data_IF_394546071064
#
_entry.id   IF_394546071064
#
_cell.length_a   1.000
_cell.length_b   1.000
_cell.length_c   1.000
_cell.angle_alpha   90.00
_cell.angle_beta   90.00
_cell.angle_gamma   90.00
#
_symmetry.space_group_name_H-M   'P 1'
#
loop_
_entity.id
_entity.type
_entity.pdbx_description
1 polymer ?
#
# COMPACT_ATOMS: atom_id res chain seq x y z
N UNK A 1 4.67 0.07 3.62
CA UNK A 1 4.10 -0.96 3.52
C UNK A 1 4.26 -0.83 2.54
N UNK A 2 3.96 -2.01 1.34
CA UNK A 2 4.15 -2.32 -0.01
C UNK A 2 3.03 -3.18 -0.82
N UNK A 3 3.06 -2.68 -1.93
CA UNK A 3 1.83 -3.05 -3.12
C UNK A 3 2.23 -3.23 -4.78
N UNK A 4 2.07 -3.80 -5.13
CA UNK A 4 1.89 -3.83 -6.77
C UNK A 4 0.96 -3.29 -7.08
N UNK A 5 0.74 -2.19 -7.80
CA UNK A 5 -0.56 -1.32 -8.37
C UNK A 5 -1.11 -2.11 -9.53
N UNK A 6 -1.77 -0.93 -10.06
CA UNK A 6 -2.61 -1.46 -11.66
C UNK A 6 -1.50 -1.68 -13.10
N UNK A 7 -0.64 -1.10 -12.87
CA UNK A 7 0.85 -0.84 -14.21
C UNK A 7 1.57 -1.45 -13.53
N UNK A 8 1.68 -2.93 -12.42
CA UNK A 8 2.45 -3.74 -12.39
C UNK A 8 3.93 -2.90 -11.80
N UNK A 9 3.74 -1.89 -11.28
CA UNK A 9 4.70 -1.29 -10.37
C UNK A 9 4.45 -1.64 -8.84
N UNK A 10 5.98 -1.41 -8.39
CA UNK A 10 6.15 -1.60 -7.05
C UNK A 10 6.11 -0.82 -6.37
N UNK A 11 4.59 -0.55 -5.35
CA UNK A 11 4.36 0.86 -4.58
C UNK A 11 5.07 0.47 -3.18
N UNK A 12 5.50 1.65 -2.83
CA UNK A 12 6.12 1.53 -1.15
C UNK A 12 5.41 2.92 -0.81
N UNK A 13 4.59 2.79 0.71
CA UNK A 13 3.82 3.81 1.33
C UNK A 13 3.40 3.63 2.40
N UNK A 14 3.25 4.90 3.19
CA UNK A 14 2.99 5.05 4.14
C UNK A 14 1.13 4.71 4.81
N UNK A 15 1.02 4.27 5.57
CA UNK A 15 -0.88 3.96 5.93
C UNK A 15 -0.79 5.27 6.47
N UNK A 16 -1.55 5.51 5.74
CA UNK A 16 -2.70 6.95 6.82
C UNK A 16 -3.56 6.76 7.09
N UNK A 17 -4.69 5.79 6.34
CA UNK A 17 -6.10 5.55 7.01
C UNK A 17 -6.12 3.82 7.18
N UNK A 18 -7.00 3.06 8.10
CA UNK A 18 -6.92 1.99 8.06
C UNK A 18 -8.95 1.86 8.48
N UNK A 19 -9.30 0.60 7.72
CA UNK A 19 -10.45 0.07 7.84
C UNK A 19 -10.91 -1.12 7.99
N UNK A 20 -11.95 -1.80 8.19
CA UNK A 20 -12.21 -3.43 8.03
C UNK A 20 -11.19 -4.07 7.11
N UNK A 21 -11.34 -3.76 5.58
CA UNK A 21 -10.73 -4.48 4.71
C UNK A 21 -9.80 -3.72 3.87
N UNK A 22 -9.06 -2.31 3.62
CA UNK A 22 -8.53 -1.91 3.13
C UNK A 22 -7.33 -0.83 3.80
N UNK A 23 -6.68 -0.44 3.56
CA UNK A 23 -5.64 0.56 3.83
C UNK A 23 -5.96 1.71 2.73
N UNK A 24 -5.40 2.75 3.29
CA UNK A 24 -5.02 4.14 2.27
C UNK A 24 -4.05 4.39 2.94
N UNK A 25 -2.88 3.91 1.65
CA UNK A 25 -1.63 4.24 1.55
C UNK A 25 -0.93 5.75 0.95
N UNK A 26 -0.25 7.12 1.32
CA UNK A 26 0.12 7.84 0.50
C UNK A 26 2.15 7.62 0.06
N UNK A 27 1.80 7.33 -1.21
CA UNK A 27 2.84 7.14 -1.84
C UNK A 27 2.88 8.12 -3.56
N UNK A 28 4.29 8.78 -3.16
CA UNK A 28 4.30 9.77 -4.17
C UNK A 28 3.95 10.93 -4.45
N UNK A 29 2.83 11.24 -3.19
CA UNK A 29 2.08 12.33 -3.09
C UNK A 29 0.21 11.81 -3.93
N UNK A 30 0.66 10.61 -4.54
CA UNK A 30 -0.73 9.92 -4.28
C UNK A 30 -1.32 9.03 -3.43
N UNK A 31 -2.53 9.14 -3.23
CA UNK A 31 -3.30 8.11 -2.11
C UNK A 31 -4.21 7.13 -2.41
N UNK A 32 -4.04 6.11 -2.33
CA UNK A 32 -4.26 4.66 -2.80
C UNK A 32 -4.94 3.74 -1.57
N UNK A 33 -6.06 3.05 -2.13
CA UNK A 33 -6.83 2.48 -1.56
C UNK A 33 -6.46 0.89 -1.61
N UNK A 34 -6.09 0.03 -0.88
CA UNK A 34 -4.99 -1.32 -1.28
C UNK A 34 -6.32 -2.31 -0.20
N UNK A 35 -6.49 -3.35 -0.63
CA UNK A 35 -6.95 -4.42 0.50
C UNK A 35 -5.60 -4.97 1.27
N UNK A 36 -5.99 -5.52 2.48
CA UNK A 36 -5.32 -5.80 2.97
C UNK A 36 -4.71 -7.54 2.11
N UNK A 37 -5.27 -7.78 1.72
CA UNK A 37 -4.72 -9.17 0.95
C UNK A 37 -3.40 -8.73 -0.04
N UNK A 38 -3.43 -7.58 -0.58
CA UNK A 38 -2.39 -7.30 -1.42
C UNK A 38 -1.40 -6.12 -1.00
N UNK A 39 -1.44 -6.24 0.69
CA UNK A 39 0.25 -4.90 1.03
C UNK A 39 0.38 -6.52 1.25
N UNK A 40 1.95 -6.31 1.38
CA UNK A 40 3.13 -6.92 1.59
C UNK A 40 4.16 -5.94 3.10
N UNK A 41 4.47 -6.62 3.71
CA UNK A 41 5.64 -5.45 4.65
C UNK A 41 6.49 -5.52 4.18
N UNK A 42 7.21 -4.42 4.30
CA UNK A 42 8.79 -4.35 3.86
C UNK A 42 9.92 -5.09 5.33
N UNK A 43 9.86 -6.07 4.61
CA UNK A 43 11.41 -7.00 5.77
C UNK A 43 12.90 -6.24 5.34
N UNK A 44 13.20 -5.81 6.43
CA UNK A 44 14.62 -5.72 5.94
C UNK A 44 15.36 -6.46 6.84
N UNK A 45 16.43 -7.09 5.70
CA UNK A 45 17.17 -8.54 5.89
C UNK A 45 18.52 -7.67 6.77
#
# INVERSE_FOLDING_TARGET
MSFIDRNLQHRIGLIRRINQQTATLDCDGQSWRVAFSLLRHLVDV
#
